data_IF_272557812546
#
_entry.id   IF_272557812546
#
_cell.length_a   1.000
_cell.length_b   1.000
_cell.length_c   1.000
_cell.angle_alpha   90.00
_cell.angle_beta   90.00
_cell.angle_gamma   90.00
#
_symmetry.space_group_name_H-M   'P 1'
#
loop_
_entity.id
_entity.type
_entity.pdbx_description
1 polymer ?
#
# COMPACT_ATOMS: atom_id res chain seq x y z
N UNK A 1 35.17 -23.76 1.18
CA UNK A 1 35.22 -22.18 1.84
C UNK A 1 33.72 -21.62 1.63
N UNK A 2 33.01 -21.93 3.19
CA UNK A 2 32.18 -21.28 3.51
C UNK A 2 32.01 -19.92 3.26
N UNK A 3 31.57 -19.22 1.78
CA UNK A 3 30.79 -17.83 2.11
C UNK A 3 30.34 -17.43 3.09
N UNK A 4 30.94 -16.96 4.20
CA UNK A 4 30.10 -16.43 5.10
C UNK A 4 28.64 -15.66 4.47
N UNK A 5 27.64 -15.81 4.72
CA UNK A 5 26.70 -15.24 3.65
C UNK A 5 26.62 -13.62 4.29
N UNK A 6 26.87 -12.88 3.61
CA UNK A 6 26.90 -11.44 4.12
C UNK A 6 25.14 -11.34 4.53
N UNK A 7 25.37 -10.53 5.86
CA UNK A 7 24.35 -10.37 7.20
C UNK A 7 23.73 -9.28 6.79
N UNK A 8 22.70 -8.52 7.24
CA UNK A 8 22.61 -7.06 7.20
C UNK A 8 21.68 -7.19 8.91
N UNK A 9 22.35 -6.58 9.97
CA UNK A 9 21.90 -6.22 11.52
C UNK A 9 21.17 -4.48 11.08
N UNK A 10 19.82 -4.98 11.65
CA UNK A 10 18.87 -3.57 11.66
C UNK A 10 18.72 -3.48 13.15
N UNK A 11 18.93 -2.80 13.93
CA UNK A 11 19.04 -2.01 15.74
C UNK A 11 17.81 -0.73 15.80
N UNK A 12 16.86 -0.96 16.64
CA UNK A 12 16.11 -0.21 16.61
C UNK A 12 16.51 1.30 17.44
N UNK A 13 16.11 2.52 17.03
CA UNK A 13 17.43 3.55 17.96
C UNK A 13 17.28 3.36 19.42
N UNK A 14 15.71 2.86 19.72
CA UNK A 14 15.42 3.28 21.03
C UNK A 14 15.71 2.10 21.76
N UNK A 15 16.10 0.86 20.82
CA UNK A 15 16.60 -0.79 21.95
C UNK A 15 17.11 -0.03 22.76
N UNK A 16 17.01 -0.18 24.51
CA UNK A 16 18.61 -0.09 25.64
C UNK A 16 18.73 -1.77 25.48
N UNK A 17 18.30 -2.40 24.94
CA UNK A 17 18.79 -3.94 25.42
C UNK A 17 19.95 -4.28 24.76
N UNK A 18 21.29 -5.15 25.82
CA UNK A 18 22.13 -5.39 25.12
C UNK A 18 21.90 -6.52 23.51
N UNK A 19 21.19 -6.29 22.58
CA UNK A 19 20.62 -7.05 21.88
C UNK A 19 21.46 -6.33 20.22
N UNK A 20 22.34 -7.15 19.91
CA UNK A 20 22.67 -7.02 18.62
C UNK A 20 22.11 -6.58 17.44
N UNK A 21 20.89 -6.26 17.62
CA UNK A 21 19.96 -6.22 16.22
C UNK A 21 19.44 -7.30 15.63
N UNK A 22 18.73 -6.93 14.89
CA UNK A 22 17.87 -8.30 14.08
C UNK A 22 18.56 -8.40 13.04
N UNK A 23 19.14 -9.57 12.45
CA UNK A 23 19.64 -9.91 11.95
C UNK A 23 18.74 -10.29 10.29
N UNK A 24 19.12 -9.67 9.19
CA UNK A 24 18.40 -9.93 7.59
C UNK A 24 19.73 -10.64 6.79
N UNK A 25 18.73 -11.22 5.72
CA UNK A 25 19.70 -11.39 4.46
C UNK A 25 20.20 -10.40 4.04
N UNK A 26 21.85 -10.12 3.18
CA UNK A 26 22.15 -9.32 2.65
C UNK A 26 21.35 -8.63 1.11
N UNK A 27 20.47 -9.68 0.45
CA UNK A 27 19.32 -10.12 -0.11
C UNK A 27 18.08 -8.46 0.39
N UNK A 28 17.95 -8.22 1.35
CA UNK A 28 17.54 -7.10 2.17
C UNK A 28 17.99 -5.84 1.06
N UNK A 29 18.80 -5.49 0.96
CA UNK A 29 19.29 -4.35 0.34
C UNK A 29 18.41 -4.37 -1.62
N UNK A 30 18.33 -5.25 -1.92
CA UNK A 30 17.68 -5.59 -3.11
C UNK A 30 16.09 -5.21 -2.97
N UNK A 31 15.95 -4.64 -1.79
CA UNK A 31 13.78 -4.39 -1.74
C UNK A 31 14.12 -3.16 -0.89
N UNK A 32 15.26 -2.35 -0.23
CA UNK A 32 15.57 -1.19 0.92
C UNK A 32 16.06 -0.76 -0.33
N UNK A 33 15.99 0.87 -0.74
CA UNK A 33 16.75 1.34 -1.09
C UNK A 33 17.25 2.36 -0.25
N UNK A 34 16.85 2.21 1.03
CA UNK A 34 17.78 2.50 2.58
C UNK A 34 19.09 2.02 2.80
N UNK A 35 18.49 0.86 2.68
CA UNK A 35 19.44 -0.35 2.81
C UNK A 35 20.37 -0.81 2.41
N UNK A 36 20.71 -0.94 0.85
CA UNK A 36 21.22 -0.61 -0.63
C UNK A 36 22.38 0.47 -0.27
N UNK A 37 21.97 1.82 0.46
CA UNK A 37 22.98 2.30 0.75
C UNK A 37 23.90 2.83 1.97
N UNK A 38 23.37 1.50 2.72
CA UNK A 38 24.30 1.46 4.07
C UNK A 38 25.47 0.58 3.63
N UNK A 39 26.81 0.99 4.80
CA UNK A 39 27.47 -0.20 4.89
C UNK A 39 27.07 -1.61 5.60
N UNK A 40 27.40 -2.23 5.24
CA UNK A 40 26.83 -4.02 5.32
C UNK A 40 27.35 -4.74 6.55
N UNK A 41 29.01 -3.86 6.96
CA UNK A 41 29.74 -4.75 7.78
C UNK A 41 29.31 -3.84 9.58
N UNK A 42 28.69 -3.01 9.79
CA UNK A 42 28.41 -2.39 10.93
C UNK A 42 26.91 -2.26 11.08
N UNK A 43 26.59 -2.59 12.39
CA UNK A 43 24.95 -2.45 12.46
C UNK A 43 24.81 -1.56 12.65
N UNK A 44 23.46 -1.28 11.45
CA UNK A 44 22.71 -0.21 11.25
C UNK A 44 21.50 0.41 12.49
N UNK A 45 21.44 1.73 12.38
CA UNK A 45 20.35 1.97 13.45
C UNK A 45 18.87 2.38 12.94
N UNK A 46 17.84 2.15 13.04
CA UNK A 46 16.65 2.57 12.56
C UNK A 46 15.44 3.19 13.21
N UNK A 47 15.14 3.94 12.82
CA UNK A 47 13.66 4.29 13.55
C UNK A 47 12.73 3.66 13.27
N UNK A 48 12.45 1.70 13.73
CA UNK A 48 11.32 1.20 13.59
C UNK A 48 11.60 -0.08 14.57
N UNK A 49 10.30 0.22 15.04
CA UNK A 49 10.15 -0.72 16.29
C UNK A 49 11.09 -2.38 15.92
N UNK A 50 11.30 -2.78 17.16
CA UNK A 50 11.93 -4.43 17.38
C UNK A 50 10.39 -5.48 16.10
N UNK A 51 9.33 -5.22 17.11
CA UNK A 51 8.60 -5.81 16.00
C UNK A 51 7.82 -6.02 14.92
N UNK A 52 8.03 -4.49 14.52
CA UNK A 52 7.81 -4.31 12.86
C UNK A 52 9.11 -5.15 11.82
N UNK A 53 10.05 -4.93 12.61
CA UNK A 53 11.03 -5.35 11.87
C UNK A 53 11.28 -6.66 11.51
N UNK A 54 10.88 -7.33 12.94
CA UNK A 54 10.27 -8.77 12.41
C UNK A 54 9.45 -9.09 11.73
N UNK A 55 8.30 -8.41 11.69
CA UNK A 55 7.34 -8.79 10.36
C UNK A 55 7.93 -8.61 8.92
N UNK A 56 8.67 -7.88 8.68
CA UNK A 56 9.44 -6.89 7.37
C UNK A 56 10.34 -8.56 7.12
N UNK A 57 10.88 -8.86 8.31
CA UNK A 57 11.67 -10.10 8.29
C UNK A 57 10.98 -11.30 7.79
N UNK A 58 9.73 -11.42 8.41
CA UNK A 58 9.16 -12.48 7.79
C UNK A 58 8.64 -12.51 6.68
N UNK A 59 7.92 -11.20 6.26
CA UNK A 59 7.77 -11.17 5.05
C UNK A 59 8.63 -11.60 4.01
N UNK A 60 9.36 -11.24 3.93
CA UNK A 60 11.01 -11.40 3.15
C UNK A 60 11.51 -13.10 3.12
N UNK A 61 11.67 -13.54 4.57
CA UNK A 61 11.74 -14.41 4.44
C UNK A 61 10.53 -15.68 4.15
N UNK A 62 9.11 -15.35 4.16
CA UNK A 62 8.02 -16.31 3.91
C UNK A 62 8.33 -16.38 1.95
N UNK A 63 8.78 -15.04 1.55
CA UNK A 63 9.05 -14.72 0.16
C UNK A 63 10.31 -15.15 -0.39
N UNK A 64 11.15 -16.39 0.54
CA UNK A 64 12.53 -16.81 -0.20
C UNK A 64 13.35 -15.23 -0.20
N UNK A 65 13.00 -13.85 0.09
CA UNK A 65 13.65 -12.94 -0.64
C UNK A 65 13.70 -13.00 -2.29
N UNK A 66 12.68 -13.47 -3.09
CA UNK A 66 12.61 -13.36 -4.38
C UNK A 66 11.45 -12.67 -4.68
N UNK A 67 11.47 -11.29 -5.40
CA UNK A 67 10.26 -10.57 -5.43
C UNK A 67 9.57 -11.29 -6.32
N UNK A 68 10.11 -11.94 -7.62
CA UNK A 68 8.78 -12.41 -8.33
C UNK A 68 7.75 -13.77 -7.43
N UNK A 69 8.02 -13.90 -6.43
CA UNK A 69 7.18 -14.70 -5.44
C UNK A 69 5.90 -13.97 -4.95
N UNK A 70 6.30 -12.32 -4.71
CA UNK A 70 5.29 -11.42 -4.15
C UNK A 70 4.18 -10.72 -4.88
N UNK A 71 3.40 -10.55 -5.16
CA UNK A 71 2.31 -10.86 -5.85
C UNK A 71 1.20 -9.53 -5.35
N UNK A 72 1.16 -8.55 -5.77
CA UNK A 72 -0.06 -7.30 -5.79
C UNK A 72 -0.66 -7.01 -7.26
N UNK A 73 -1.85 -7.55 -7.11
CA UNK A 73 -2.78 -6.91 -8.13
C UNK A 73 -3.35 -5.82 -8.06
N UNK A 74 -2.68 -4.70 -9.57
CA UNK A 74 -3.53 -3.03 -9.17
C UNK A 74 -3.99 -2.80 -10.94
N UNK A 75 -4.89 -2.26 -11.26
CA UNK A 75 -5.50 -1.71 -10.19
C UNK A 75 -6.60 -2.38 -9.12
N UNK A 76 -7.14 -2.27 -8.43
CA UNK A 76 -7.89 -2.59 -7.26
C UNK A 76 -9.16 -3.05 -8.12
N UNK A 77 -9.64 -4.21 -8.11
CA UNK A 77 -11.00 -5.04 -8.84
C UNK A 77 -11.76 -5.51 -7.72
N UNK A 78 -11.57 -5.38 -6.58
CA UNK A 78 -12.54 -5.65 -5.75
C UNK A 78 -12.31 -5.43 -3.92
N UNK A 79 -13.18 -5.24 -2.87
CA UNK A 79 -12.59 -5.41 -1.27
C UNK A 79 -12.29 -6.45 -0.98
N UNK A 80 -11.82 -7.23 -1.34
CA UNK A 80 -10.79 -8.83 -0.80
C UNK A 80 -10.17 -8.23 -1.06
N UNK A 81 -9.03 -7.86 0.17
CA UNK A 81 -6.95 -7.85 -0.22
C UNK A 81 -6.86 -9.47 -0.64
N UNK A 82 -7.46 -10.59 -0.57
CA UNK A 82 -7.34 -11.85 -0.88
C UNK A 82 -7.27 -12.14 -2.45
N UNK A 83 -8.24 -11.49 -2.90
CA UNK A 83 -8.11 -11.96 -3.91
C UNK A 83 -6.56 -10.85 -4.89
N UNK A 84 -6.23 -9.84 -4.14
CA UNK A 84 -4.94 -8.85 -5.03
C UNK A 84 -3.63 -9.02 -4.10
N UNK A 85 -3.60 -10.23 -3.19
CA UNK A 85 -2.26 -10.50 -2.74
C UNK A 85 -1.85 -12.15 -2.58
N UNK A 86 -0.87 -12.57 -2.86
CA UNK A 86 -0.80 -13.29 -2.70
C UNK A 86 -0.87 -14.36 -1.35
N UNK A 87 -0.80 -15.26 -1.42
CA UNK A 87 -1.68 -16.18 -0.04
C UNK A 87 -0.58 -15.75 1.16
N UNK A 88 0.56 -15.66 1.15
CA UNK A 88 1.69 -15.64 1.70
C UNK A 88 1.87 -14.28 2.77
N UNK A 89 1.43 -12.97 1.77
CA UNK A 89 1.20 -11.74 1.69
C UNK A 89 -0.11 -11.65 2.70
N UNK A 90 -0.96 -12.40 2.00
CA UNK A 90 -2.47 -12.14 2.49
C UNK A 90 -2.31 -12.55 3.97
N UNK A 91 -1.98 -13.97 4.41
CA UNK A 91 -1.86 -14.30 5.59
C UNK A 91 -1.40 -13.64 6.85
N UNK A 92 -0.12 -13.03 6.36
CA UNK A 92 0.85 -12.20 7.49
C UNK A 92 -0.19 -10.90 7.36
N UNK A 93 -0.73 -10.23 6.69
CA UNK A 93 -1.26 -8.75 6.58
C UNK A 93 -2.78 -8.95 7.07
N UNK A 94 -3.67 -9.70 6.62
CA UNK A 94 -4.93 -10.07 7.01
C UNK A 94 -5.55 -9.65 8.39
N UNK A 95 -5.14 -9.62 9.33
CA UNK A 95 -5.17 -9.11 10.54
C UNK A 95 -5.45 -7.28 10.97
N UNK A 96 -4.26 -6.89 9.56
CA UNK A 96 -4.15 -5.26 9.59
C UNK A 96 -5.25 -4.69 9.18
N UNK A 97 -6.19 -5.54 7.92
CA UNK A 97 -7.10 -4.59 6.91
C UNK A 97 -8.13 -4.31 8.22
N UNK A 98 -8.99 -3.23 7.40
CA UNK A 98 -10.03 -2.63 7.49
C UNK A 98 -9.35 -1.03 8.53
N UNK A 99 -10.40 -0.09 8.33
CA UNK A 99 -10.16 1.14 8.99
C UNK A 99 -10.26 1.13 10.42
N UNK A 100 -10.69 -0.28 11.21
CA UNK A 100 -10.26 0.03 12.68
C UNK A 100 -9.41 -0.63 13.20
N UNK A 101 -8.75 -0.81 12.25
CA UNK A 101 -6.77 -1.15 12.75
C UNK A 101 -5.68 -0.09 11.95
N UNK A 102 -6.12 0.91 11.92
CA UNK A 102 -5.70 2.23 11.36
C UNK A 102 -3.80 2.11 12.00
N UNK A 103 -4.23 2.10 13.46
CA UNK A 103 -3.11 2.30 14.64
C UNK A 103 -2.11 1.31 14.48
N UNK A 104 -2.93 0.47 13.50
CA UNK A 104 -1.57 -1.01 13.57
C UNK A 104 -0.73 -1.38 12.48
N UNK A 105 -1.79 -1.11 11.32
CA UNK A 105 -1.05 -1.56 9.75
C UNK A 105 -0.08 0.34 10.11
N UNK A 106 -0.22 1.71 10.06
CA UNK A 106 0.38 2.33 10.14
C UNK A 106 1.91 2.77 10.66
N UNK A 107 1.95 1.89 11.75
CA UNK A 107 3.40 1.59 11.54
C UNK A 107 4.13 0.65 10.70
N UNK A 108 3.81 -0.47 10.38
CA UNK A 108 4.35 -1.01 9.25
C UNK A 108 4.39 -0.32 7.58
N UNK A 109 3.42 0.46 7.90
CA UNK A 109 3.52 1.50 6.43
C UNK A 109 4.49 2.56 6.53
N UNK A 110 4.38 2.99 7.97
CA UNK A 110 6.06 4.21 7.81
C UNK A 110 7.10 3.68 8.09
N UNK A 111 7.26 2.13 8.43
CA UNK A 111 8.75 1.88 8.21
C UNK A 111 8.92 1.63 6.78
N UNK A 112 7.47 1.13 6.56
CA UNK A 112 8.06 1.01 4.73
C UNK A 112 8.42 2.18 3.87
N UNK A 113 7.96 3.33 3.66
CA UNK A 113 8.61 4.39 3.75
C UNK A 113 9.53 4.82 3.76
N UNK A 114 10.31 4.39 5.16
CA UNK A 114 11.04 5.00 5.71
C UNK A 114 12.52 4.26 5.04
N UNK A 115 12.33 2.67 4.97
CA UNK A 115 13.08 1.72 4.40
C UNK A 115 12.95 1.85 2.69
N UNK A 116 12.60 3.00 2.00
CA UNK A 116 11.72 2.84 0.71
C UNK A 116 11.60 1.40 -0.04
N UNK A 117 10.99 0.54 0.68
CA UNK A 117 10.32 -0.49 0.82
C UNK A 117 8.95 -0.92 -0.18
N UNK A 118 9.41 -0.88 -1.50
CA UNK A 118 8.02 -0.03 -2.23
C UNK A 118 7.11 -1.72 -2.52
N UNK A 119 7.36 -3.01 -2.33
CA UNK A 119 6.71 -4.14 -2.09
C UNK A 119 5.99 -4.11 -1.05
N UNK A 120 6.56 -3.93 0.21
CA UNK A 120 5.83 -3.67 0.81
C UNK A 120 4.80 -2.68 1.79
N UNK A 121 5.30 -1.85 0.97
CA UNK A 121 4.63 -0.60 1.19
C UNK A 121 3.47 -1.01 0.61
N UNK A 122 3.44 -1.27 -0.72
CA UNK A 122 2.16 -1.90 -1.85
C UNK A 122 1.11 -3.10 -1.11
N UNK A 123 1.93 -3.60 -0.59
CA UNK A 123 1.15 -4.72 0.14
C UNK A 123 0.27 -4.23 1.58
N UNK A 124 1.54 -3.12 2.25
CA UNK A 124 0.21 -2.55 3.04
C UNK A 124 -0.92 -1.65 3.09
N UNK A 125 -0.52 -0.89 1.75
CA UNK A 125 -1.75 0.21 0.45
C UNK A 125 -2.77 -0.60 0.46
N UNK A 126 -2.74 -1.99 -0.19
CA UNK A 126 -3.55 -3.13 -0.70
C UNK A 126 -4.38 -3.70 0.41
N UNK A 127 -4.07 -3.85 1.70
CA UNK A 127 -4.66 -4.07 2.22
C UNK A 127 -5.65 -3.11 3.09
N UNK A 128 -5.00 -1.78 2.94
CA UNK A 128 -6.59 -0.40 3.37
C UNK A 128 -6.95 -0.43 2.37
N UNK A 129 -6.28 0.19 1.35
CA UNK A 129 -7.52 0.06 0.02
C UNK A 129 -8.54 -0.42 -0.30
N UNK A 130 -8.55 -1.80 -0.11
CA UNK A 130 -9.76 -2.92 -0.59
C UNK A 130 -11.16 -2.42 0.36
N UNK A 131 -11.10 -1.93 1.97
CA UNK A 131 -11.74 -1.49 2.39
C UNK A 131 -12.98 -0.12 1.44
N UNK A 132 -11.77 0.43 0.65
CA UNK A 132 -12.54 1.87 0.34
C UNK A 132 -12.45 1.45 -1.23
N UNK A 133 -12.64 0.32 -1.66
CA UNK A 133 -13.16 0.18 -2.93
C UNK A 133 -14.51 0.18 -3.36
N UNK A 134 -14.80 0.61 -4.05
CA UNK A 134 -16.83 1.14 -4.90
C UNK A 134 -16.66 0.87 -6.34
N UNK A 135 -17.96 -0.47 -6.02
CA UNK A 135 -17.79 -1.04 -7.14
C UNK A 135 -18.73 -0.10 -8.31
N UNK A 136 -19.02 -0.93 -9.59
CA UNK A 136 -19.04 0.24 -10.41
C UNK A 136 -20.68 0.34 -10.69
N UNK A 137 -21.83 -1.03 -9.91
CA UNK A 137 -22.82 -0.39 -10.15
C UNK A 137 -23.60 0.32 -9.21
N UNK A 138 -24.70 0.39 -9.32
CA UNK A 138 -25.51 1.63 -8.11
C UNK A 138 -25.59 0.59 -6.82
N UNK A 139 -25.95 -0.83 -6.60
CA UNK A 139 -25.96 -1.61 -5.69
C UNK A 139 -24.76 -1.75 -4.67
N UNK A 140 -23.47 -1.66 -5.38
CA UNK A 140 -21.70 -1.83 -4.90
C UNK A 140 -21.95 -0.07 -3.94
N UNK A 141 -22.35 1.21 -4.68
CA UNK A 141 -22.84 1.90 -4.23
C UNK A 141 -22.98 2.48 -3.10
N UNK A 142 -24.79 1.96 -3.37
CA UNK A 142 -25.48 1.57 -1.86
C UNK A 142 -25.07 1.28 -0.78
N UNK A 143 -24.35 -0.04 -0.83
CA UNK A 143 -24.09 -0.85 -0.06
C UNK A 143 -22.34 -0.34 0.44
N UNK A 144 -21.62 0.74 -0.24
CA UNK A 144 -20.39 1.00 0.33
C UNK A 144 -20.70 2.23 1.38
N UNK A 145 -22.30 3.06 0.76
CA UNK A 145 -22.47 4.08 1.39
C UNK A 145 -22.83 3.88 2.56
N UNK A 146 -23.77 2.65 3.12
CA UNK A 146 -24.39 1.92 3.91
C UNK A 146 -23.34 1.04 4.69
N UNK A 147 -22.52 0.67 4.74
CA UNK A 147 -21.11 0.20 5.33
C UNK A 147 -20.33 1.32 6.13
N UNK A 148 -19.90 2.33 5.50
CA UNK A 148 -19.32 3.46 5.66
C UNK A 148 -19.97 4.67 6.31
N UNK A 149 -21.27 4.65 6.70
CA UNK A 149 -22.30 5.55 7.11
C UNK A 149 -22.04 6.72 7.08
N UNK A 150 -22.03 6.95 5.10
CA UNK A 150 -21.86 8.36 4.46
C UNK A 150 -23.51 8.91 4.55
N UNK A 151 -23.44 9.83 4.49
CA UNK A 151 -24.60 10.53 4.31
C UNK A 151 -24.66 11.23 3.08
N UNK A 152 -25.88 11.59 2.38
CA UNK A 152 -25.66 12.56 0.98
C UNK A 152 -25.66 14.09 1.44
N UNK A 153 -24.91 14.38 0.93
CA UNK A 153 -24.30 16.26 1.30
C UNK A 153 -25.45 17.27 0.64
N UNK A 154 -25.70 18.00 1.64
CA UNK A 154 -26.52 18.87 1.19
C UNK A 154 -26.22 19.67 0.05
N UNK A 155 -27.12 20.06 -0.89
CA UNK A 155 -26.49 21.44 -2.01
C UNK A 155 -25.64 22.82 -1.65
N UNK A 156 -25.15 22.97 -0.40
CA UNK A 156 -24.67 23.80 0.08
C UNK A 156 -23.19 23.57 0.32
N UNK A 157 -23.34 21.97 1.04
CA UNK A 157 -22.16 20.83 1.35
C UNK A 157 -21.27 20.99 0.34
N UNK A 158 -22.01 20.67 -0.87
CA UNK A 158 -21.77 20.10 -2.53
C UNK A 158 -20.85 21.24 -2.72
N UNK A 159 -21.54 22.36 -2.81
CA UNK A 159 -21.16 23.47 -3.36
C UNK A 159 -19.75 24.08 -2.45
N UNK A 160 -19.67 24.22 -1.13
CA UNK A 160 -18.42 24.29 -0.78
C UNK A 160 -17.56 23.52 -0.91
N UNK A 161 -17.43 22.33 -1.08
CA UNK A 161 -16.92 21.19 -1.31
C UNK A 161 -16.28 21.53 -2.93
N UNK A 162 -16.99 22.10 -3.94
CA UNK A 162 -17.00 22.17 -5.28
C UNK A 162 -15.53 23.55 -5.15
N UNK A 163 -16.27 24.61 -4.13
CA UNK A 163 -15.13 25.53 -4.44
C UNK A 163 -13.53 25.25 -3.59
N UNK A 164 -13.99 24.76 -2.67
CA UNK A 164 -12.81 24.30 -2.03
C UNK A 164 -11.51 23.40 -2.51
N UNK A 165 -12.32 22.44 -3.58
CA UNK A 165 -11.57 21.30 -4.27
C UNK A 165 -11.67 21.45 -5.76
N UNK A 166 -11.78 23.12 -6.21
CA UNK A 166 -12.23 23.64 -7.88
C UNK A 166 -11.02 23.20 -8.58
N UNK A 167 -9.53 22.77 -8.41
CA UNK A 167 -8.81 21.94 -9.25
C UNK A 167 -9.18 20.73 -9.52
N UNK A 168 -9.69 19.95 -8.67
CA UNK A 168 -9.78 18.27 -8.69
C UNK A 168 -11.20 18.61 -9.82
N UNK A 169 -12.36 19.46 -9.45
CA UNK A 169 -13.51 19.23 -10.40
C UNK A 169 -13.17 20.22 -11.68
N UNK A 170 -12.92 21.18 -12.20
CA UNK A 170 -12.18 21.28 -13.21
C UNK A 170 -11.60 20.07 -14.06
N UNK A 171 -10.82 19.36 -14.03
CA UNK A 171 -10.02 18.35 -14.12
C UNK A 171 -11.15 17.25 -14.36
N UNK A 172 -11.98 16.88 -13.84
CA UNK A 172 -12.87 16.08 -13.59
C UNK A 172 -14.27 16.32 -15.22
N UNK A 173 -14.51 17.49 -14.87
CA UNK A 173 -15.17 18.19 -16.24
C UNK A 173 -14.81 18.23 -16.92
N UNK A 174 -13.64 18.64 -17.45
CA UNK A 174 -12.76 18.34 -18.77
C UNK A 174 -12.60 16.89 -19.34
N UNK A 175 -12.43 15.82 -18.14
CA UNK A 175 -11.96 14.65 -18.77
C UNK A 175 -13.80 14.12 -19.36
N UNK A 176 -13.98 14.54 -18.49
CA UNK A 176 -16.30 14.18 -19.24
C UNK A 176 -16.40 14.84 -20.16
N UNK A 177 -15.99 15.70 -20.63
CA UNK A 177 -16.30 16.81 -21.78
C UNK A 177 -15.49 16.02 -22.88
N UNK A 178 -14.37 15.38 -22.82
CA UNK A 178 -13.30 15.14 -23.95
C UNK A 178 -14.07 13.49 -23.97
N UNK A 179 -14.78 12.67 -23.37
CA UNK A 179 -15.31 11.72 -23.19
C UNK A 179 -16.77 11.63 -23.65
N UNK A 180 -17.09 12.39 -23.88
CA UNK A 180 -18.39 12.89 -24.38
C UNK A 180 -17.61 13.40 -25.96
N UNK A 181 -17.46 14.34 -26.05
CA UNK A 181 -16.99 14.87 -27.83
C UNK A 181 -16.40 14.16 -28.67
N UNK A 182 -15.54 12.20 -27.89
CA UNK A 182 -15.08 11.47 -28.13
C UNK A 182 -16.12 10.41 -28.98
N UNK A 183 -16.98 10.38 -27.66
CA UNK A 183 -18.07 9.26 -28.14
C UNK A 183 -19.18 10.13 -29.50
N UNK A 184 -19.23 11.53 -29.35
CA UNK A 184 -20.16 12.03 -30.27
C UNK A 184 -19.50 11.68 -31.80
N UNK A 185 -18.03 12.05 -31.43
CA UNK A 185 -17.40 11.70 -32.79
C UNK A 185 -17.58 10.09 -33.42
N UNK A 186 -17.51 9.90 -32.50
CA UNK A 186 -17.73 7.81 -33.39
C UNK A 186 -19.14 7.89 -33.28
N UNK A 187 -20.23 7.93 -33.37
CA UNK A 187 -21.58 8.44 -33.20
C UNK A 187 -21.52 9.07 -34.55
N UNK A 188 -21.18 9.97 -35.09
CA UNK A 188 -21.27 10.86 -35.89
C UNK A 188 -20.81 10.09 -37.31
N UNK A 189 -19.35 9.37 -37.12
CA UNK A 189 -18.41 8.51 -38.14
C UNK A 189 -19.63 7.27 -37.98
N UNK A 190 -20.08 6.60 -37.39
CA UNK A 190 -20.31 5.56 -37.70
C UNK A 190 -22.13 5.57 -38.19
N UNK A 191 -22.58 6.68 -38.55
CA UNK A 191 -23.75 6.78 -39.37
C UNK A 191 -23.75 7.64 -40.42
N UNK A 192 -22.02 7.37 -41.00
CA UNK A 192 -21.76 8.10 -42.55
C UNK A 192 -21.27 7.00 -43.33
#
# INVERSE_FOLDING_TARGET
MDSESDTIILKPRNDTSNDEGIVFSSKLAEFSKLVEGLDHSEVATVDISRDILLIIKRFLEDHNYDKNLIKIEKPLTGNDPKNHLDEKTYLLLKEYKGTQNVDRIKPLLDAAYYLNFELFKDACLCIIACDFYVGATETELDQFIEKNGLKELTPEEELEIMKEFAPVFEKLNEKFKKQLDEEQLKYNNDNV
#
